data_IF_417184148746
#
_entry.id   IF_417184148746
#
_cell.length_a   1.000
_cell.length_b   1.000
_cell.length_c   1.000
_cell.angle_alpha   90.00
_cell.angle_beta   90.00
_cell.angle_gamma   90.00
#
_symmetry.space_group_name_H-M   'P 1'
#
loop_
_entity.id
_entity.type
_entity.pdbx_description
1 polymer ?
#
# COMPACT_ATOMS: atom_id res chain seq x y z
N UNK A 1 15.81 -19.43 10.48
CA UNK A 1 14.70 -19.02 9.08
C UNK A 1 14.60 -17.44 9.13
N UNK A 2 15.07 -17.20 7.93
CA UNK A 2 14.32 -15.71 7.36
C UNK A 2 13.32 -15.66 7.31
N UNK A 3 12.92 -14.25 8.28
CA UNK A 3 11.46 -13.60 8.33
C UNK A 3 11.32 -13.17 6.58
N UNK A 4 10.61 -13.76 6.20
CA UNK A 4 9.96 -12.71 4.49
C UNK A 4 9.22 -11.83 5.29
N UNK A 5 9.82 -10.71 4.87
CA UNK A 5 8.92 -9.26 4.82
C UNK A 5 8.46 -9.17 3.40
N UNK A 6 7.15 -8.83 3.13
CA UNK A 6 6.11 -9.03 1.74
C UNK A 6 6.46 -6.80 1.91
N UNK A 7 6.91 -6.72 0.74
CA UNK A 7 7.91 -5.24 0.17
C UNK A 7 6.45 -5.05 -0.34
N UNK A 8 6.16 -3.81 -0.20
CA UNK A 8 4.76 -3.03 -1.01
C UNK A 8 5.38 -2.35 -2.49
N UNK A 9 4.05 -3.44 -3.60
CA UNK A 9 4.44 -2.65 -4.42
C UNK A 9 3.41 -2.21 -5.06
N UNK A 10 4.10 -1.40 -6.08
CA UNK A 10 2.97 -0.07 -6.45
C UNK A 10 1.97 -0.73 -7.64
N UNK A 11 0.67 -0.67 -7.20
CA UNK A 11 -0.39 -1.30 -7.51
C UNK A 11 -0.62 -0.67 -9.75
N UNK A 12 0.43 0.23 -10.15
CA UNK A 12 -0.11 0.78 -11.27
C UNK A 12 1.05 -0.06 -12.28
N UNK A 13 2.48 -0.06 -11.77
CA UNK A 13 3.56 0.06 -12.75
C UNK A 13 3.81 -1.73 -12.17
N UNK A 14 3.38 -2.23 -10.64
CA UNK A 14 4.23 -3.15 -10.30
C UNK A 14 5.73 -2.94 -9.88
N UNK A 15 6.77 -2.04 -9.60
CA UNK A 15 7.42 -1.39 -9.06
C UNK A 15 7.91 -2.53 -7.76
N UNK A 16 8.60 -2.38 -7.31
CA UNK A 16 9.08 -2.46 -5.75
C UNK A 16 9.72 -0.86 -5.12
N UNK A 17 10.06 -0.43 -6.00
CA UNK A 17 10.46 1.16 -5.99
C UNK A 17 9.84 1.95 -5.45
N UNK A 18 9.27 1.95 -3.67
CA UNK A 18 8.18 2.76 -3.22
C UNK A 18 8.65 3.41 -2.08
N UNK A 19 8.55 4.76 -1.40
CA UNK A 19 8.64 5.38 -0.92
C UNK A 19 7.67 5.80 0.13
N UNK A 20 7.91 5.52 1.66
CA UNK A 20 6.46 6.55 2.49
C UNK A 20 6.34 8.11 1.85
N UNK A 21 5.18 8.63 1.62
CA UNK A 21 4.47 9.91 1.41
C UNK A 21 3.55 10.53 1.93
N UNK A 22 4.04 10.58 3.85
CA UNK A 22 2.99 11.34 4.65
C UNK A 22 1.77 10.80 4.71
N UNK A 23 0.95 11.07 5.38
CA UNK A 23 -0.14 10.42 5.54
C UNK A 23 -1.43 11.15 5.33
N UNK A 24 -2.82 10.56 5.29
CA UNK A 24 -4.28 11.13 5.06
C UNK A 24 -4.99 10.58 6.11
N UNK A 25 -5.87 11.29 6.43
CA UNK A 25 -7.02 10.26 7.69
C UNK A 25 -6.33 9.37 8.03
N UNK A 26 -5.35 9.37 8.72
CA UNK A 26 -4.62 8.27 9.63
C UNK A 26 -4.23 6.96 8.66
N UNK A 27 -4.04 7.30 7.41
CA UNK A 27 -3.37 6.17 6.42
C UNK A 27 -1.94 6.70 5.51
N UNK A 28 -1.52 5.82 6.12
CA UNK A 28 -0.34 5.75 5.32
C UNK A 28 -0.50 6.07 3.73
N UNK A 29 0.50 7.26 2.88
CA UNK A 29 0.51 6.62 1.95
C UNK A 29 2.09 7.06 1.30
N UNK A 30 1.97 5.78 -0.11
CA UNK A 30 3.43 5.78 -0.80
C UNK A 30 3.25 6.32 -2.19
N UNK A 31 4.28 6.72 -2.72
CA UNK A 31 4.31 6.78 -3.75
C UNK A 31 5.52 5.97 -4.30
N UNK A 32 5.35 5.71 -5.86
CA UNK A 32 6.28 5.22 -6.54
C UNK A 32 6.96 6.27 -7.17
N UNK A 33 8.82 5.48 -7.43
CA UNK A 33 9.68 6.25 -7.95
C UNK A 33 9.63 5.84 -9.43
N UNK A 34 8.99 4.98 -9.85
CA UNK A 34 9.01 4.94 -11.13
C UNK A 34 7.92 5.80 -11.97
N UNK A 35 6.78 5.10 -11.79
CA UNK A 35 5.67 5.65 -12.66
C UNK A 35 5.13 7.19 -11.86
N UNK A 36 5.77 7.48 -10.26
CA UNK A 36 5.07 8.27 -9.62
C UNK A 36 3.76 8.30 -8.72
N UNK A 37 3.02 7.46 -8.85
CA UNK A 37 1.62 7.33 -8.55
C UNK A 37 1.91 7.18 -7.02
N UNK A 38 0.54 7.82 -6.80
CA UNK A 38 0.39 7.72 -4.94
C UNK A 38 -0.40 6.97 -4.88
N UNK A 39 -0.12 6.07 -3.97
CA UNK A 39 -1.12 5.08 -3.22
C UNK A 39 -1.20 4.76 -1.99
N UNK A 40 -2.02 3.91 -1.95
CA UNK A 40 -2.42 2.99 0.00
C UNK A 40 -2.10 1.70 0.13
N UNK A 41 -1.28 1.47 1.03
CA UNK A 41 -0.72 0.04 0.36
C UNK A 41 -2.02 -0.98 1.23
N UNK A 42 -3.13 -0.33 2.43
CA UNK A 42 -3.51 -1.64 2.91
C UNK A 42 -4.43 -0.45 3.89
N UNK A 43 -5.88 -0.28 4.01
CA UNK A 43 -6.64 -0.07 4.79
C UNK A 43 -7.27 -0.83 5.36
N UNK A 44 -7.20 -1.04 6.78
CA UNK A 44 -7.63 -2.52 7.50
C UNK A 44 -9.02 -2.20 7.75
N UNK A 45 -9.89 -1.27 8.01
CA UNK A 45 -10.97 -0.71 8.09
C UNK A 45 -12.03 -0.86 6.41
N UNK A 46 -11.39 -0.55 5.24
CA UNK A 46 -11.64 -1.22 3.88
C UNK A 46 -11.80 -2.58 4.01
N UNK A 47 -10.50 -3.73 4.72
CA UNK A 47 -10.18 -5.30 4.53
C UNK A 47 -11.26 -5.68 5.52
N UNK A 48 -11.87 -5.11 6.69
CA UNK A 48 -12.97 -5.53 7.65
C UNK A 48 -14.36 -4.95 7.06
N UNK A 49 -14.48 -4.09 6.49
CA UNK A 49 -15.95 -3.70 5.81
C UNK A 49 -15.86 -5.38 4.31
N UNK A 50 -14.79 -5.09 3.82
CA UNK A 50 -15.68 -6.00 2.50
C UNK A 50 -15.56 -7.34 3.23
N UNK A 51 -15.24 -7.65 4.35
CA UNK A 51 -15.77 -9.13 4.76
C UNK A 51 -17.13 -9.95 5.18
N UNK A 52 -18.15 -8.56 5.55
CA UNK A 52 -19.47 -8.88 5.40
C UNK A 52 -19.89 -9.03 3.64
N UNK A 53 -20.41 -10.17 3.79
CA UNK A 53 -21.00 -10.33 2.11
C UNK A 53 -22.37 -9.27 2.73
N UNK A 54 -22.72 -8.61 1.47
CA UNK A 54 -24.01 -7.97 0.99
C UNK A 54 -24.86 -8.47 0.61
#
# INVERSE_FOLDING_TARGET
>A
MAKIRRRKRCPKCGSLDVIKWGSRAGHQRYKCRDCKSLFTSSRKDISANNRFVW
#
